data_IF_795258727291
#
_entry.id   IF_795258727291
#
_cell.length_a   1.000
_cell.length_b   1.000
_cell.length_c   1.000
_cell.angle_alpha   90.00
_cell.angle_beta   90.00
_cell.angle_gamma   90.00
#
_symmetry.space_group_name_H-M   'P 1'
#
loop_
_entity.id
_entity.type
_entity.pdbx_description
1 polymer ?
#
# COMPACT_ATOMS: atom_id res chain seq x y z
N UNK A 1 -12.36 -0.98 -15.27
CA UNK A 1 -11.83 0.33 -15.50
C UNK A 1 -9.93 0.36 -14.36
N UNK A 2 -9.08 0.98 -15.37
CA UNK A 2 -8.21 1.24 -14.48
C UNK A 2 -7.36 2.56 -14.48
N UNK A 3 -6.96 3.14 -13.59
CA UNK A 3 -6.33 4.46 -13.93
C UNK A 3 -5.63 4.79 -13.25
N UNK A 4 -4.09 6.00 -13.73
CA UNK A 4 -3.29 6.27 -12.83
C UNK A 4 -3.49 7.91 -12.84
N UNK A 5 -3.40 8.94 -11.44
CA UNK A 5 -2.85 9.97 -11.51
C UNK A 5 -2.61 10.45 -10.84
N UNK A 6 -1.82 11.73 -10.34
CA UNK A 6 -1.32 12.69 -10.19
C UNK A 6 -1.97 14.10 -8.94
N UNK A 7 -1.64 14.09 -8.07
CA UNK A 7 -2.67 15.37 -7.08
C UNK A 7 -1.48 16.04 -7.09
N UNK A 8 -1.50 17.52 -7.35
CA UNK A 8 -0.22 18.28 -7.80
C UNK A 8 -0.48 19.58 -6.43
N UNK A 9 0.22 19.04 -5.51
CA UNK A 9 0.06 19.43 -4.04
C UNK A 9 1.66 19.09 -3.60
N UNK A 10 2.09 19.86 -2.20
CA UNK A 10 3.01 19.66 -1.66
C UNK A 10 3.11 18.53 -1.07
N UNK A 11 1.83 18.64 -0.77
CA UNK A 11 1.58 16.81 -0.08
C UNK A 11 2.35 15.73 -0.76
N UNK A 12 1.54 15.41 -1.46
CA UNK A 12 1.61 14.39 -2.50
C UNK A 12 2.63 14.52 -3.98
N UNK A 13 3.21 15.07 -3.63
CA UNK A 13 4.33 15.54 -4.77
C UNK A 13 4.91 13.94 -4.91
N UNK A 14 4.90 13.67 -6.15
CA UNK A 14 5.97 12.31 -6.37
C UNK A 14 5.39 11.24 -6.05
N UNK A 15 3.47 11.13 -5.30
CA UNK A 15 3.36 9.84 -4.92
C UNK A 15 1.83 9.44 -6.27
N UNK A 16 1.94 8.41 -6.55
CA UNK A 16 1.20 7.68 -7.69
C UNK A 16 0.01 7.81 -6.80
N UNK A 17 -1.66 7.98 -7.32
CA UNK A 17 -3.00 7.15 -7.01
C UNK A 17 -3.09 6.15 -8.51
N UNK A 18 -3.52 5.17 -7.98
CA UNK A 18 -4.55 4.19 -8.53
C UNK A 18 -5.71 4.03 -8.46
N UNK A 19 -6.75 3.70 -9.31
CA UNK A 19 -7.73 3.66 -8.77
C UNK A 19 -7.94 2.36 -10.04
N UNK A 20 -8.92 1.36 -9.25
CA UNK A 20 -9.03 0.25 -9.98
C UNK A 20 -10.62 0.24 -9.77
N UNK A 21 -11.98 -0.29 -11.04
CA UNK A 21 -13.00 0.04 -10.68
C UNK A 21 -13.57 -1.38 -12.07
N UNK A 22 -14.81 -1.76 -11.81
CA UNK A 22 -14.84 -3.28 -12.38
C UNK A 22 -16.07 -3.42 -11.98
N UNK A 23 -16.84 -4.61 -12.99
CA UNK A 23 -18.33 -5.22 -12.81
C UNK A 23 -17.89 -6.48 -12.92
N UNK A 24 -18.52 -7.71 -12.23
CA UNK A 24 -17.91 -9.06 -12.49
C UNK A 24 -16.71 -9.52 -11.73
N UNK A 25 -15.95 -8.67 -11.16
CA UNK A 25 -14.76 -8.82 -10.37
C UNK A 25 -14.91 -9.97 -9.47
N UNK A 26 -13.87 -10.85 -9.19
CA UNK A 26 -14.18 -12.43 -8.35
C UNK A 26 -14.57 -11.87 -6.66
N UNK A 27 -14.61 -10.68 -6.33
CA UNK A 27 -14.82 -9.98 -5.22
C UNK A 27 -15.56 -8.54 -5.46
N UNK A 28 -16.49 -8.86 -4.22
CA UNK A 28 -16.90 -7.30 -4.12
C UNK A 28 -16.38 -6.93 -2.75
N UNK A 29 -14.99 -6.10 -3.46
CA UNK A 29 -14.81 -5.11 -2.11
C UNK A 29 -14.49 -3.79 -2.77
N UNK A 30 -14.64 -2.82 -1.93
CA UNK A 30 -14.25 -1.19 -2.11
C UNK A 30 -13.35 -0.66 -0.63
N UNK A 31 -12.14 -0.93 -1.05
CA UNK A 31 -11.11 -0.43 -0.27
C UNK A 31 -10.00 0.40 -0.37
N UNK A 32 -9.41 1.11 -0.23
CA UNK A 32 -8.02 1.79 0.08
C UNK A 32 -6.72 1.19 0.72
N UNK A 33 -5.74 1.19 -0.22
CA UNK A 33 -4.51 0.43 -0.23
C UNK A 33 -3.28 1.54 0.09
N UNK A 34 -3.10 1.98 1.07
CA UNK A 34 -2.09 2.58 0.99
C UNK A 34 -0.37 1.82 1.12
N UNK A 35 0.43 2.38 0.44
CA UNK A 35 1.43 1.66 0.01
C UNK A 35 2.56 2.49 1.04
N UNK A 36 3.01 1.95 2.00
CA UNK A 36 4.34 2.99 2.20
C UNK A 36 5.80 2.56 1.76
N UNK A 37 6.56 3.83 1.66
CA UNK A 37 7.69 3.88 1.12
C UNK A 37 8.50 2.65 2.50
N UNK A 38 9.29 2.07 1.59
CA UNK A 38 11.06 1.00 2.34
C UNK A 38 11.09 2.18 3.11
N UNK A 39 11.96 1.73 4.09
CA UNK A 39 12.35 2.18 5.02
C UNK A 39 14.01 2.51 4.15
N UNK A 40 14.51 3.60 4.32
CA UNK A 40 15.92 4.08 3.71
C UNK A 40 17.24 2.49 4.63
N UNK A 41 17.98 2.43 3.24
CA UNK A 41 18.76 1.19 3.73
C UNK A 41 19.70 1.29 4.74
N UNK A 42 19.65 1.10 5.90
CA UNK A 42 20.64 1.51 6.87
C UNK A 42 21.86 0.68 6.44
N UNK A 43 22.97 1.23 6.62
CA UNK A 43 24.37 0.93 6.02
C UNK A 43 24.76 -0.49 7.30
N UNK A 44 24.43 -0.16 8.33
CA UNK A 44 24.52 -1.44 9.32
C UNK A 44 23.55 -2.65 9.01
N UNK A 45 22.54 -2.45 8.30
CA UNK A 45 21.66 -3.66 8.53
C UNK A 45 21.87 -4.25 6.68
N UNK A 46 22.94 -5.11 6.10
CA UNK A 46 23.35 -5.67 5.71
C UNK A 46 22.29 -6.43 4.51
N UNK A 47 21.36 -6.89 5.55
CA UNK A 47 20.37 -8.25 4.92
C UNK A 47 18.57 -7.84 5.14
N UNK A 48 18.22 -6.46 5.25
CA UNK A 48 17.14 -6.08 4.88
C UNK A 48 16.65 -6.17 3.44
N UNK A 49 17.22 -6.84 2.32
CA UNK A 49 16.86 -6.48 0.89
C UNK A 49 15.62 -7.19 0.80
N UNK A 50 15.19 -7.70 1.73
CA UNK A 50 13.83 -9.06 1.11
C UNK A 50 12.88 -8.80 1.99
N UNK A 51 12.77 -7.37 2.78
CA UNK A 51 11.23 -7.12 3.51
C UNK A 51 10.89 -6.00 2.70
N UNK A 52 9.66 -6.33 1.70
CA UNK A 52 8.20 -6.29 1.43
C UNK A 52 7.78 -4.76 1.96
N UNK A 53 7.42 -3.63 1.30
CA UNK A 53 6.75 -2.50 1.87
C UNK A 53 5.64 -2.48 2.94
N UNK A 54 4.94 -2.06 3.56
CA UNK A 54 3.90 -2.34 5.00
C UNK A 54 2.72 -1.50 4.29
N UNK A 55 2.15 -2.27 4.21
CA UNK A 55 0.74 -1.73 4.13
C UNK A 55 -0.43 -1.19 4.92
N UNK A 56 -0.77 -0.50 4.80
CA UNK A 56 -2.23 0.17 5.22
C UNK A 56 -3.71 0.11 4.15
N UNK A 57 -4.20 -0.68 4.90
CA UNK A 57 -5.46 -1.42 3.97
C UNK A 57 -7.34 -0.89 4.76
N UNK A 58 -7.87 -0.23 3.87
CA UNK A 58 -8.94 0.38 4.90
C UNK A 58 -9.79 0.00 3.85
N UNK A 59 -10.73 -0.90 4.81
CA UNK A 59 -11.70 -1.69 4.03
C UNK A 59 -13.31 -0.70 4.15
N UNK A 60 -13.48 -0.06 3.42
CA UNK A 60 -15.15 0.63 3.25
C UNK A 60 -16.11 -0.22 3.17
N UNK A 61 -16.38 -1.54 2.47
CA UNK A 61 -17.76 -2.25 1.60
C UNK A 61 -17.38 -3.39 1.41
N UNK A 62 -18.13 -4.56 1.70
CA UNK A 62 -18.88 -4.68 2.39
C UNK A 62 -18.39 -4.60 4.11
N UNK A 63 -17.63 -5.45 4.48
CA UNK A 63 -16.78 -5.33 5.61
C UNK A 63 -15.80 -4.02 6.37
N UNK A 64 -16.25 -3.27 6.93
CA UNK A 64 -15.67 -2.12 7.20
C UNK A 64 -14.83 -2.04 8.33
N UNK A 65 -13.25 -1.85 7.95
CA UNK A 65 -12.42 -2.14 9.16
C UNK A 65 -10.81 -1.43 8.57
N UNK A 66 -9.89 -1.67 9.33
CA UNK A 66 -8.39 -1.02 8.81
C UNK A 66 -7.68 -2.39 9.42
N UNK A 67 -6.55 -2.48 8.53
CA UNK A 67 -5.66 -3.47 8.12
C UNK A 67 -4.40 -2.58 8.24
N UNK A 68 -3.13 -3.25 8.94
CA UNK A 68 -2.03 -3.02 9.33
C UNK A 68 -1.01 -4.13 8.95
N UNK A 69 -1.11 -4.34 7.70
CA UNK A 69 0.12 -5.29 7.27
C UNK A 69 1.73 -4.82 7.36
N UNK A 70 1.99 -5.18 8.40
CA UNK A 70 3.84 -5.16 8.70
C UNK A 70 4.52 -6.38 8.40
N UNK A 71 5.69 -5.78 7.78
CA UNK A 71 5.46 -7.10 7.35
C UNK A 71 7.67 -6.78 8.75
N UNK A 72 7.67 -7.98 8.71
CA UNK A 72 9.05 -7.90 9.59
C UNK A 72 9.52 -9.00 9.25
N UNK A 73 10.97 -8.93 9.71
CA UNK A 73 11.95 -9.92 9.69
C UNK A 73 11.75 -10.50 10.48
N UNK A 74 11.70 -11.75 10.12
CA UNK A 74 11.85 -13.30 11.95
C UNK A 74 13.46 -13.23 11.73
N UNK A 75 13.30 -12.80 13.18
CA UNK A 75 15.23 -12.99 13.35
C UNK A 75 15.02 -14.14 14.10
N UNK A 76 15.30 -15.60 13.69
CA UNK A 76 15.69 -16.41 14.86
C UNK A 76 17.20 -16.12 14.98
#
# INVERSE_FOLDING_TARGET
>A
MASRFQIDNYRWQGVPFYVRTGKRMAEKATQIVIQFRKLPKNPYFHNVNHVGPNLLVIYISPDEGLSLKLKCKSKW
#
